data_IF_098361511187
#
_entry.id   IF_098361511187
#
_cell.length_a   1.000
_cell.length_b   1.000
_cell.length_c   1.000
_cell.angle_alpha   90.00
_cell.angle_beta   90.00
_cell.angle_gamma   90.00
#
_symmetry.space_group_name_H-M   'P 1'
#
loop_
_entity.id
_entity.type
_entity.pdbx_description
1 polymer ?
#
# COMPACT_ATOMS: atom_id res chain seq x y z
N UNK A 1 2.16 26.34 68.96
CA UNK A 1 2.99 27.34 68.63
C UNK A 1 2.22 28.22 68.22
N UNK A 2 1.77 29.27 69.47
CA UNK A 2 1.29 30.44 69.82
C UNK A 2 2.00 31.62 69.36
N UNK A 3 1.63 32.59 68.61
CA UNK A 3 2.02 33.95 68.58
C UNK A 3 1.30 35.23 68.46
N UNK A 4 0.98 35.17 69.93
CA UNK A 4 -0.22 36.31 70.31
C UNK A 4 0.67 37.89 70.28
N UNK A 5 0.64 38.40 69.35
CA UNK A 5 0.98 39.83 69.58
C UNK A 5 0.34 40.47 70.26
N UNK A 6 0.05 41.24 71.54
CA UNK A 6 -0.38 42.23 72.38
C UNK A 6 0.38 43.56 71.65
N UNK A 7 -0.93 44.04 71.80
CA UNK A 7 -0.78 45.80 71.61
C UNK A 7 -0.63 46.86 72.88
N UNK A 8 0.24 47.30 73.73
CA UNK A 8 -0.26 47.68 74.42
C UNK A 8 -0.64 48.94 74.14
N UNK A 9 -1.55 49.53 75.27
CA UNK A 9 -2.61 50.81 75.33
C UNK A 9 -1.19 51.62 76.02
N UNK A 10 -1.49 52.83 75.74
CA UNK A 10 -1.15 54.08 76.79
C UNK A 10 -2.48 54.71 77.41
N UNK A 11 -2.64 54.79 78.26
CA UNK A 11 -3.63 55.93 79.01
C UNK A 11 -2.90 57.63 79.47
N UNK A 12 -3.88 58.21 79.37
CA UNK A 12 -3.90 59.71 79.65
C UNK A 12 -2.90 60.28 79.21
N UNK A 13 -4.36 61.59 78.14
CA UNK A 13 -4.30 63.24 78.66
C UNK A 13 -5.57 63.70 78.51
N UNK A 14 -6.27 63.79 80.02
CA UNK A 14 -7.35 65.10 79.58
C UNK A 14 -7.16 66.55 79.24
N UNK A 15 -7.86 66.91 78.20
CA UNK A 15 -7.80 67.96 77.91
C UNK A 15 -9.12 68.39 78.17
N UNK A 16 -9.75 69.32 78.77
CA UNK A 16 -10.67 70.03 79.09
C UNK A 16 -11.13 71.24 77.96
N UNK A 17 -12.20 71.64 77.76
CA UNK A 17 -12.78 73.14 77.61
C UNK A 17 -13.11 73.17 76.54
N UNK A 18 -14.71 73.02 76.55
CA UNK A 18 -15.45 73.04 75.73
C UNK A 18 -15.48 74.84 75.25
N UNK A 19 -15.55 74.50 73.70
CA UNK A 19 -15.80 76.38 72.94
C UNK A 19 -15.23 75.97 71.31
N UNK A 20 -16.68 76.20 70.91
CA UNK A 20 -17.34 76.26 69.87
C UNK A 20 -17.41 74.53 68.56
N UNK A 21 -18.64 74.84 68.13
CA UNK A 21 -19.47 73.91 67.18
C UNK A 21 -18.93 73.68 65.74
N UNK A 22 -17.75 74.70 65.43
CA UNK A 22 -17.54 74.60 63.76
C UNK A 22 -16.63 73.23 63.44
N UNK A 23 -16.54 72.53 64.25
CA UNK A 23 -15.37 71.49 63.33
C UNK A 23 -16.64 70.37 63.07
N UNK A 24 -17.88 70.00 63.61
CA UNK A 24 -18.64 69.27 62.78
C UNK A 24 -18.99 69.78 61.73
N UNK A 25 -19.57 71.03 61.35
CA UNK A 25 -19.51 71.45 60.33
C UNK A 25 -18.72 71.60 58.87
N UNK A 26 -17.11 71.56 59.48
CA UNK A 26 -15.87 71.36 58.19
C UNK A 26 -16.18 69.70 58.07
N UNK A 27 -16.29 68.52 59.36
CA UNK A 27 -16.29 67.15 59.15
C UNK A 27 -17.49 67.29 58.16
N UNK A 28 -18.76 67.53 58.00
CA UNK A 28 -19.69 67.33 57.07
C UNK A 28 -19.78 67.77 55.63
N UNK A 29 -19.40 69.07 55.68
CA UNK A 29 -18.39 69.40 54.32
C UNK A 29 -17.85 68.67 53.56
N UNK A 30 -16.80 68.06 54.24
CA UNK A 30 -15.94 67.02 53.83
C UNK A 30 -16.38 65.68 53.36
N UNK A 31 -17.03 65.38 54.31
CA UNK A 31 -17.91 64.38 53.91
C UNK A 31 -18.81 64.38 52.70
N UNK A 32 -19.97 65.36 52.75
CA UNK A 32 -20.32 65.51 51.75
C UNK A 32 -19.46 66.05 50.05
N UNK A 33 -18.04 66.82 50.21
CA UNK A 33 -17.24 67.11 49.06
C UNK A 33 -17.03 65.41 48.43
N UNK A 34 -16.80 64.44 49.64
CA UNK A 34 -16.20 63.20 49.37
C UNK A 34 -17.19 62.01 48.88
N UNK A 35 -18.28 62.36 48.63
CA UNK A 35 -19.73 62.19 48.37
C UNK A 35 -19.96 62.23 46.66
N UNK A 36 -20.00 63.96 46.95
CA UNK A 36 -19.59 64.25 45.04
C UNK A 36 -18.53 63.69 44.69
N UNK A 37 -17.20 63.78 44.92
CA UNK A 37 -16.34 63.06 44.29
C UNK A 37 -16.77 61.52 43.94
N UNK A 38 -16.80 60.95 44.33
CA UNK A 38 -17.78 59.21 44.43
C UNK A 38 -18.69 59.25 43.55
N UNK A 39 -19.86 59.93 43.55
CA UNK A 39 -21.08 60.12 42.68
C UNK A 39 -20.22 60.85 41.54
N UNK A 40 -19.55 61.55 41.11
CA UNK A 40 -18.74 62.15 39.91
C UNK A 40 -17.80 61.05 39.26
N UNK A 41 -16.97 60.28 39.91
CA UNK A 41 -16.23 59.08 39.67
C UNK A 41 -17.19 57.91 39.30
N UNK A 42 -17.97 57.44 40.02
CA UNK A 42 -19.24 56.65 39.19
C UNK A 42 -19.46 56.96 37.81
N UNK A 43 -20.13 58.21 37.85
CA UNK A 43 -20.84 58.84 36.77
C UNK A 43 -19.65 58.86 35.36
N UNK A 44 -18.67 58.65 35.78
CA UNK A 44 -17.30 58.45 34.54
C UNK A 44 -17.05 57.38 34.04
N UNK A 45 -16.90 56.39 35.44
CA UNK A 45 -17.11 55.16 35.02
C UNK A 45 -18.19 54.00 34.24
N UNK A 46 -19.51 54.57 35.09
CA UNK A 46 -20.44 53.88 34.40
C UNK A 46 -20.95 54.17 32.90
N UNK A 47 -20.21 56.08 32.23
CA UNK A 47 -20.28 56.00 30.91
C UNK A 47 -19.26 55.15 30.00
N UNK A 48 -18.07 55.04 30.54
CA UNK A 48 -16.56 53.94 30.23
C UNK A 48 -17.24 52.81 29.95
N UNK A 49 -18.34 52.05 30.88
CA UNK A 49 -18.76 50.76 30.76
C UNK A 49 -19.70 50.58 29.99
N UNK A 50 -20.86 51.70 29.51
CA UNK A 50 -21.47 51.39 28.54
C UNK A 50 -21.29 51.65 27.12
N UNK A 51 -19.86 52.57 27.00
CA UNK A 51 -19.49 52.64 25.37
C UNK A 51 -18.26 51.27 25.19
N UNK A 52 -18.00 50.56 26.58
CA UNK A 52 -17.78 49.29 26.23
C UNK A 52 -18.28 48.43 26.03
N UNK A 53 -19.52 48.32 26.02
CA UNK A 53 -20.93 47.00 25.77
C UNK A 53 -20.66 46.90 24.61
N UNK A 54 -21.01 47.82 23.32
CA UNK A 54 -21.17 47.48 22.25
C UNK A 54 -19.73 46.70 21.28
N UNK A 55 -18.96 47.11 22.06
CA UNK A 55 -17.52 46.71 21.45
C UNK A 55 -17.70 44.83 22.26
N UNK A 56 -17.88 44.52 23.39
CA UNK A 56 -17.63 43.23 23.91
C UNK A 56 -18.99 42.94 23.44
N UNK A 57 -19.93 43.10 22.68
CA UNK A 57 -21.03 41.85 22.08
C UNK A 57 -20.64 42.26 20.47
N UNK A 58 -19.67 42.66 19.85
CA UNK A 58 -18.81 42.73 18.61
C UNK A 58 -18.16 41.52 18.85
N UNK A 59 -17.14 41.73 19.97
CA UNK A 59 -16.09 40.68 19.63
C UNK A 59 -16.75 39.34 20.36
N UNK A 60 -18.41 39.25 21.29
CA UNK A 60 -18.93 38.02 21.03
C UNK A 60 -19.45 37.51 20.29
N UNK A 61 -20.19 38.00 19.56
CA UNK A 61 -20.64 37.89 18.10
C UNK A 61 -19.70 37.20 17.03
N UNK A 62 -18.15 37.72 16.98
CA UNK A 62 -17.01 37.16 16.48
C UNK A 62 -16.91 36.33 16.52
N UNK A 63 -16.11 35.75 18.05
CA UNK A 63 -16.10 35.03 18.75
C UNK A 63 -17.24 33.43 18.42
N UNK A 64 -18.03 33.91 18.35
CA UNK A 64 -19.53 33.06 18.18
C UNK A 64 -19.66 32.41 16.96
N UNK A 65 -19.05 33.66 15.99
CA UNK A 65 -19.11 33.18 14.13
C UNK A 65 -18.07 32.04 14.30
N UNK A 66 -16.58 32.53 14.47
CA UNK A 66 -15.78 31.37 14.42
C UNK A 66 -16.07 30.51 14.92
N UNK A 67 -16.30 30.21 16.20
CA UNK A 67 -16.95 28.76 16.90
C UNK A 67 -17.38 27.71 16.13
N UNK A 68 -18.90 28.59 15.35
CA UNK A 68 -19.70 27.99 14.49
C UNK A 68 -18.99 27.29 13.02
N UNK A 69 -18.15 28.42 12.34
CA UNK A 69 -17.07 27.79 11.77
C UNK A 69 -16.36 26.69 11.81
N UNK A 70 -15.74 26.65 13.10
CA UNK A 70 -14.45 25.68 13.56
C UNK A 70 -15.45 24.37 13.72
N UNK A 71 -16.73 24.28 14.59
CA UNK A 71 -17.49 23.27 14.54
C UNK A 71 -18.17 22.71 12.90
N UNK A 72 -18.01 23.71 12.29
CA UNK A 72 -18.68 23.23 10.98
C UNK A 72 -17.23 22.67 10.12
N UNK A 73 -16.44 23.08 10.12
CA UNK A 73 -14.79 22.40 9.53
C UNK A 73 -14.74 21.10 10.17
N UNK A 74 -14.40 21.40 11.54
CA UNK A 74 -14.53 20.00 12.26
C UNK A 74 -15.46 18.75 12.18
N UNK A 75 -17.07 18.70 11.97
CA UNK A 75 -17.53 18.26 10.76
C UNK A 75 -17.23 17.70 9.77
N UNK A 76 -16.92 18.58 8.63
CA UNK A 76 -16.50 18.38 7.06
C UNK A 76 -15.10 17.14 7.66
N UNK A 77 -14.52 17.50 8.26
CA UNK A 77 -13.07 16.57 8.38
C UNK A 77 -13.36 15.44 8.78
N UNK A 78 -14.36 15.19 10.15
CA UNK A 78 -15.18 13.77 10.35
C UNK A 78 -15.79 12.90 9.32
N UNK A 79 -16.40 13.73 8.40
CA UNK A 79 -17.28 13.07 7.33
C UNK A 79 -16.17 12.24 6.13
N UNK A 80 -14.80 13.28 6.03
CA UNK A 80 -14.27 13.00 5.28
C UNK A 80 -13.38 12.13 5.61
N UNK A 81 -13.00 12.08 7.04
CA UNK A 81 -11.98 10.73 7.71
C UNK A 81 -13.38 9.64 7.33
N UNK A 82 -14.30 9.42 7.86
CA UNK A 82 -15.24 8.28 7.55
C UNK A 82 -15.09 8.14 6.00
N UNK A 83 -15.39 8.93 5.34
CA UNK A 83 -15.83 8.45 3.80
C UNK A 83 -14.33 7.66 3.04
N UNK A 84 -12.88 8.20 3.78
CA UNK A 84 -11.84 7.53 3.44
C UNK A 84 -11.40 6.30 4.00
N UNK A 85 -12.36 5.98 5.42
CA UNK A 85 -12.15 5.10 6.15
C UNK A 85 -12.94 3.55 5.09
N UNK A 86 -14.04 4.44 4.98
CA UNK A 86 -14.66 3.05 3.66
C UNK A 86 -13.86 3.08 2.58
N UNK A 87 -13.41 3.86 2.18
CA UNK A 87 -12.53 3.77 0.66
C UNK A 87 -11.34 3.31 0.49
N UNK A 88 -10.73 3.02 2.05
CA UNK A 88 -9.41 2.03 2.10
C UNK A 88 -9.97 0.86 2.53
N UNK A 89 -11.55 0.48 2.86
CA UNK A 89 -12.10 -1.03 3.11
C UNK A 89 -12.37 -1.56 2.53
N UNK A 90 -12.56 -0.89 1.22
CA UNK A 90 -13.12 -1.44 0.06
C UNK A 90 -11.98 -1.63 -1.01
N UNK A 91 -10.93 -0.56 -1.28
CA UNK A 91 -10.18 -0.92 -2.28
C UNK A 91 -9.21 -2.08 -1.13
N UNK A 92 -9.35 -2.50 0.06
CA UNK A 92 -8.68 -3.80 0.45
C UNK A 92 -9.20 -5.31 0.34
N UNK A 93 -10.43 -4.92 0.19
CA UNK A 93 -11.54 -5.83 -0.36
C UNK A 93 -11.12 -6.53 -1.38
N UNK A 94 -11.49 -5.02 -2.65
CA UNK A 94 -10.67 -5.62 -4.02
C UNK A 94 -9.01 -6.43 -4.05
N UNK A 95 -8.31 -5.51 -3.47
CA UNK A 95 -6.96 -6.08 -3.49
C UNK A 95 -6.61 -7.27 -2.93
N UNK A 96 -7.64 -7.54 -2.06
CA UNK A 96 -7.23 -9.14 -1.30
C UNK A 96 -8.19 -9.89 -2.02
N UNK A 97 -9.03 -9.75 -3.59
CA UNK A 97 -9.89 -10.75 -4.38
C UNK A 97 -8.88 -11.02 -5.42
N UNK A 98 -8.16 -9.83 -5.80
CA UNK A 98 -7.70 -9.69 -7.08
C UNK A 98 -5.49 -10.93 -6.42
N UNK A 99 -5.32 -10.55 -5.19
CA UNK A 99 -4.09 -11.33 -4.88
C UNK A 99 -4.73 -13.01 -4.43
N UNK A 100 -5.70 -13.16 -4.56
CA UNK A 100 -6.13 -14.58 -4.33
C UNK A 100 -6.71 -15.05 -5.63
N UNK A 101 -6.99 -14.33 -6.71
CA UNK A 101 -7.07 -14.99 -8.09
C UNK A 101 -5.96 -14.85 -8.75
N UNK A 102 -4.87 -14.34 -8.33
CA UNK A 102 -3.64 -14.45 -8.86
C UNK A 102 -2.64 -15.70 -8.25
N UNK A 103 -2.59 -15.68 -7.07
CA UNK A 103 -2.71 -16.66 -6.45
C UNK A 103 -3.03 -18.33 -7.43
N UNK A 104 -4.51 -18.24 -7.35
CA UNK A 104 -5.29 -19.63 -7.99
C UNK A 104 -4.47 -19.73 -9.76
N UNK A 105 -4.35 -18.86 -10.11
CA UNK A 105 -3.90 -18.85 -11.88
C UNK A 105 -2.42 -19.02 -11.72
N UNK A 106 -1.70 -18.58 -10.69
CA UNK A 106 -0.12 -19.37 -10.68
C UNK A 106 -0.04 -20.59 -10.22
N UNK A 107 -0.84 -21.06 -9.47
CA UNK A 107 -1.26 -22.53 -8.94
C UNK A 107 -1.34 -23.00 -10.12
N UNK A 108 -2.65 -22.80 -10.89
CA UNK A 108 -2.96 -24.04 -11.54
C UNK A 108 -1.58 -23.69 -13.37
N UNK A 109 -0.99 -22.51 -13.43
CA UNK A 109 0.08 -22.52 -14.31
C UNK A 109 0.95 -23.06 -13.55
N UNK A 110 1.39 -23.49 -12.89
CA UNK A 110 2.75 -24.57 -11.86
C UNK A 110 2.28 -25.77 -12.35
N UNK A 111 0.54 -26.11 -11.98
CA UNK A 111 0.13 -27.55 -12.02
C UNK A 111 0.24 -27.58 -13.86
N UNK A 112 -0.39 -27.22 -14.77
CA UNK A 112 0.15 -27.00 -16.25
C UNK A 112 1.49 -27.13 -16.67
N UNK A 113 2.14 -26.80 -16.16
CA UNK A 113 3.48 -26.65 -16.39
C UNK A 113 4.36 -27.73 -16.17
N UNK A 114 4.04 -28.03 -14.56
CA UNK A 114 4.61 -29.85 -14.34
C UNK A 114 3.71 -31.28 -15.50
N UNK A 115 2.81 -31.13 -15.63
CA UNK A 115 2.17 -31.89 -16.49
C UNK A 115 3.00 -32.07 -18.05
N UNK A 116 3.42 -30.90 -18.04
CA UNK A 116 3.51 -30.41 -19.65
C UNK A 116 5.31 -30.91 -19.40
N UNK A 117 6.30 -30.82 -18.48
CA UNK A 117 7.42 -31.08 -18.13
C UNK A 117 7.27 -32.75 -18.43
N UNK A 118 6.32 -33.62 -17.46
CA UNK A 118 5.93 -34.83 -16.98
C UNK A 118 5.63 -35.40 -18.54
N UNK A 119 4.78 -35.01 -19.48
CA UNK A 119 4.84 -35.01 -20.70
C UNK A 119 5.56 -35.56 -21.36
N UNK A 120 6.60 -34.22 -21.65
CA UNK A 120 7.54 -34.17 -22.23
C UNK A 120 8.62 -35.27 -22.09
N UNK A 121 9.19 -35.41 -20.67
CA UNK A 121 10.10 -36.32 -20.40
C UNK A 121 9.11 -38.05 -21.06
N UNK A 122 7.60 -38.34 -21.26
CA UNK A 122 7.77 -39.61 -21.52
C UNK A 122 7.46 -39.35 -23.30
N UNK A 123 7.61 -38.74 -23.99
CA UNK A 123 7.69 -38.45 -25.23
C UNK A 123 8.91 -38.78 -25.21
N UNK A 124 10.47 -38.22 -24.96
CA UNK A 124 11.89 -38.43 -24.90
C UNK A 124 12.05 -39.81 -24.43
N UNK A 125 11.26 -40.54 -23.68
CA UNK A 125 11.83 -41.87 -23.44
C UNK A 125 11.07 -42.55 -24.26
N UNK A 126 9.79 -42.64 -24.79
CA UNK A 126 8.93 -43.22 -25.88
C UNK A 126 10.13 -42.95 -27.38
N UNK A 127 10.68 -42.31 -27.52
CA UNK A 127 11.34 -41.65 -28.79
C UNK A 127 13.03 -42.31 -28.33
N UNK A 128 13.19 -42.35 -27.64
CA UNK A 128 14.28 -43.03 -27.27
C UNK A 128 14.58 -44.56 -27.43
N UNK A 129 13.25 -45.08 -26.73
CA UNK A 129 12.78 -46.71 -26.85
C UNK A 129 12.76 -46.99 -28.59
N UNK A 130 12.28 -45.98 -29.42
CA UNK A 130 12.04 -46.75 -30.24
C UNK A 130 12.86 -46.17 -31.11
N UNK A 131 13.46 -45.17 -31.23
CA UNK A 131 14.45 -44.81 -32.52
C UNK A 131 15.71 -46.14 -32.33
N UNK A 132 15.89 -46.18 -31.13
CA UNK A 132 17.33 -47.73 -31.01
C UNK A 132 17.23 -48.46 -32.07
N UNK A 133 15.50 -49.57 -32.00
CA UNK A 133 15.22 -50.70 -32.49
C UNK A 133 15.24 -50.35 -33.50
N UNK A 134 14.81 -48.93 -34.49
CA UNK A 134 14.59 -49.06 -35.94
C UNK A 134 15.83 -48.48 -36.41
N UNK A 135 16.73 -47.76 -35.85
CA UNK A 135 17.94 -47.80 -36.35
C UNK A 135 19.02 -49.10 -36.64
N UNK A 136 18.73 -49.86 -35.50
CA UNK A 136 19.10 -51.23 -35.65
C UNK A 136 19.07 -51.95 -36.81
N UNK A 137 17.44 -52.14 -36.88
CA UNK A 137 16.70 -52.85 -38.02
C UNK A 137 17.31 -52.21 -39.67
N UNK A 138 17.03 -51.07 -39.72
CA UNK A 138 17.98 -50.42 -41.00
C UNK A 138 18.69 -50.44 -41.19
N UNK A 139 20.02 -50.36 -39.92
CA UNK A 139 21.16 -50.79 -40.52
C UNK A 139 21.94 -52.08 -40.35
N UNK A 140 20.93 -53.20 -40.17
CA UNK A 140 20.67 -54.73 -40.88
C UNK A 140 20.45 -54.50 -42.11
N UNK A 141 19.17 -54.17 -42.99
CA UNK A 141 18.53 -54.14 -44.10
C UNK A 141 19.75 -53.15 -44.74
N UNK A 142 20.05 -52.28 -43.96
CA UNK A 142 21.50 -52.12 -45.41
C UNK A 142 22.59 -52.64 -45.55
N UNK A 143 23.00 -53.05 -44.10
CA UNK A 143 23.83 -54.20 -44.49
C UNK A 143 24.02 -55.56 -45.45
N UNK A 144 22.79 -56.12 -45.41
CA UNK A 144 22.41 -57.45 -46.33
C UNK A 144 22.42 -56.83 -47.45
N UNK A 145 21.91 -55.42 -47.83
CA UNK A 145 21.82 -55.29 -49.14
C UNK A 145 23.49 -54.95 -49.74
N UNK A 146 24.50 -54.04 -49.04
CA UNK A 146 25.66 -54.32 -49.33
C UNK A 146 26.64 -55.69 -49.44
N UNK A 147 25.71 -56.64 -48.61
CA UNK A 147 26.36 -57.82 -48.59
C UNK A 147 26.16 -58.62 -50.07
N UNK A 148 24.32 -58.31 -50.65
CA UNK A 148 24.13 -58.63 -52.20
C UNK A 148 24.43 -58.08 -52.97
N UNK A 149 25.06 -56.84 -52.86
CA UNK A 149 25.44 -55.86 -53.80
C UNK A 149 27.25 -56.37 -54.09
N UNK A 150 27.84 -57.06 -53.33
CA UNK A 150 29.30 -57.33 -52.80
C UNK A 150 29.46 -58.79 -53.58
N UNK A 151 28.24 -59.34 -53.00
CA UNK A 151 28.75 -61.08 -53.49
C UNK A 151 27.98 -61.25 -55.21
N UNK A 152 27.27 -60.57 -55.33
CA UNK A 152 26.45 -61.22 -56.74
C UNK A 152 27.01 -59.78 -57.66
N UNK A 153 27.37 -59.28 -57.85
CA UNK A 153 27.93 -58.02 -58.57
C UNK A 153 28.19 -58.47 -60.21
N UNK A 154 28.68 -59.86 -60.16
CA UNK A 154 28.65 -59.78 -61.60
C UNK A 154 27.30 -60.69 -62.34
N UNK A 155 26.40 -61.32 -61.42
CA UNK A 155 25.07 -62.04 -61.85
C UNK A 155 24.07 -61.30 -61.88
N UNK A 156 24.03 -59.86 -61.48
CA UNK A 156 23.05 -59.13 -61.11
C UNK A 156 22.75 -58.58 -62.62
N UNK A 157 21.12 -58.75 -63.39
CA UNK A 157 20.99 -58.31 -64.18
C UNK A 157 20.70 -56.63 -64.01
N UNK A 158 20.52 -55.71 -64.88
CA UNK A 158 20.45 -54.56 -64.95
C UNK A 158 19.53 -53.94 -64.13
N UNK A 159 18.48 -54.19 -64.32
CA UNK A 159 17.23 -54.03 -63.70
C UNK A 159 17.02 -54.19 -61.82
N UNK A 160 17.64 -55.53 -61.78
CA UNK A 160 18.14 -56.26 -60.24
C UNK A 160 19.15 -54.56 -59.54
N UNK A 161 20.38 -54.00 -60.50
CA UNK A 161 20.73 -53.91 -59.60
C UNK A 161 20.49 -52.14 -59.32
N UNK A 162 19.53 -51.69 -60.61
CA UNK A 162 18.94 -50.24 -60.57
C UNK A 162 17.41 -50.56 -58.89
N UNK A 163 17.22 -51.59 -58.85
CA UNK A 163 16.01 -51.79 -57.55
C UNK A 163 17.15 -51.91 -56.49
N UNK A 164 18.17 -52.45 -56.44
CA UNK A 164 18.87 -52.54 -54.95
C UNK A 164 19.66 -51.12 -54.85
N UNK A 165 20.24 -50.43 -55.77
CA UNK A 165 20.14 -48.99 -55.53
C UNK A 165 19.55 -48.34 -54.95
N UNK A 166 18.25 -48.45 -55.31
CA UNK A 166 16.84 -47.41 -54.90
C UNK A 166 16.39 -48.00 -53.37
N UNK A 167 16.88 -49.33 -52.78
CA UNK A 167 16.93 -49.37 -51.62
C UNK A 167 17.75 -49.45 -50.93
N UNK A 168 18.98 -49.22 -51.19
CA UNK A 168 20.26 -48.28 -50.48
C UNK A 168 19.80 -46.89 -50.21
N UNK A 169 19.04 -46.37 -51.59
CA UNK A 169 19.12 -45.18 -50.67
C UNK A 169 17.74 -44.94 -50.25
N UNK A 170 16.66 -45.39 -50.25
CA UNK A 170 15.73 -45.74 -49.30
C UNK A 170 16.29 -45.93 -48.19
N UNK A 171 16.83 -46.70 -47.56
CA UNK A 171 17.28 -47.06 -46.17
C UNK A 171 18.51 -46.29 -45.84
N UNK A 172 19.14 -45.42 -46.08
CA UNK A 172 20.04 -44.03 -46.19
C UNK A 172 18.90 -42.85 -45.90
N UNK A 173 18.13 -42.78 -46.71
CA UNK A 173 17.12 -41.07 -46.21
C UNK A 173 16.34 -41.51 -45.05
N UNK A 174 16.18 -43.44 -44.78
CA UNK A 174 15.58 -43.79 -43.46
C UNK A 174 16.42 -43.35 -42.00
N UNK A 175 17.67 -43.57 -42.59
CA UNK A 175 18.64 -44.01 -41.09
C UNK A 175 18.46 -42.16 -40.65
N UNK A 176 18.74 -41.15 -41.70
CA UNK A 176 18.61 -39.63 -41.97
C UNK A 176 17.55 -38.95 -41.38
N UNK A 177 16.33 -39.47 -41.53
CA UNK A 177 14.83 -38.95 -40.57
C UNK A 177 14.81 -39.58 -39.83
N UNK A 178 15.83 -40.57 -39.36
CA UNK A 178 15.73 -41.34 -37.87
C UNK A 178 16.79 -40.13 -37.18
N UNK A 179 17.49 -39.94 -37.80
CA UNK A 179 18.73 -39.09 -36.87
C UNK A 179 18.48 -37.93 -36.64
N UNK A 180 17.26 -37.04 -37.92
CA UNK A 180 17.01 -35.89 -37.57
C UNK A 180 15.35 -35.60 -36.27
N UNK A 181 14.82 -36.88 -36.37
CA UNK A 181 13.96 -36.90 -35.35
C UNK A 181 15.05 -37.07 -33.81
N UNK A 182 16.21 -37.53 -33.97
CA UNK A 182 16.67 -37.83 -32.68
C UNK A 182 17.04 -36.74 -32.29
N UNK A 183 17.92 -35.96 -33.30
CA UNK A 183 17.98 -34.17 -33.30
C UNK A 183 17.14 -33.38 -32.39
N UNK A 184 15.86 -33.37 -33.14
CA UNK A 184 14.66 -32.67 -33.04
C UNK A 184 14.24 -32.80 -31.50
N UNK A 185 14.72 -34.02 -30.83
CA UNK A 185 14.23 -33.91 -29.30
C UNK A 185 14.95 -33.59 -28.35
N UNK A 186 16.57 -33.89 -28.79
CA UNK A 186 17.36 -33.32 -28.10
C UNK A 186 17.90 -31.70 -28.12
N UNK A 187 17.09 -31.70 -28.97
CA UNK A 187 17.02 -29.99 -29.10
C UNK A 187 16.14 -29.08 -27.57
N UNK A 188 16.92 -28.83 -26.33
CA UNK A 188 16.29 -28.31 -25.57
C UNK A 188 15.40 -27.02 -25.60
N UNK A 189 14.83 -26.90 -25.11
CA UNK A 189 14.08 -25.30 -24.91
C UNK A 189 15.08 -24.54 -24.31
N UNK A 190 16.72 -24.67 -24.67
CA UNK A 190 17.15 -23.31 -24.19
C UNK A 190 17.21 -22.05 -25.13
N UNK A 191 16.87 -22.27 -26.48
CA UNK A 191 16.21 -20.77 -26.45
C UNK A 191 14.58 -19.71 -26.42
N UNK A 192 14.23 -20.65 -25.37
CA UNK A 192 12.47 -20.21 -24.59
C UNK A 192 13.45 -19.61 -23.55
N UNK A 193 14.78 -19.85 -22.50
CA UNK A 193 14.95 -19.51 -21.80
C UNK A 193 16.10 -18.68 -21.37
N UNK A 194 16.97 -18.40 -22.31
CA UNK A 194 17.56 -16.72 -22.74
C UNK A 194 16.42 -15.81 -23.08
N UNK A 195 15.00 -15.81 -23.34
CA UNK A 195 14.28 -15.00 -23.32
C UNK A 195 13.59 -14.18 -22.26
N UNK A 196 13.20 -15.25 -21.07
CA UNK A 196 12.96 -14.58 -19.98
C UNK A 196 14.28 -14.40 -19.10
#
# INVERSE_FOLDING_TARGET
MHWVWGWQTPVTNTLSGTDFPLGWILGILTLAFVSLLVAAWGRRWRKKHLALRPVMEQQRKLIESQRLELLSYSQRVEDINENLVVLINERASVLEDQRNKLMERTKMLMEVNQELAERNAQLERYAELNSHPVRRRVARIKGLLDLIFLNHQKELTPGIEEYLGHMIQATLKLDEVIHDIQRGLELPSEETAKKR
#
